data_IF_000409993123
#
_entry.id   IF_000409993123
#
_cell.length_a   1.000
_cell.length_b   1.000
_cell.length_c   1.000
_cell.angle_alpha   90.00
_cell.angle_beta   90.00
_cell.angle_gamma   90.00
#
_symmetry.space_group_name_H-M   'P 1'
#
loop_
_entity.id
_entity.type
_entity.pdbx_description
1 polymer ?
#
# COMPACT_ATOMS: atom_id res chain seq x y z
N UNK A 1 5.69 27.18 13.81
CA UNK A 1 5.24 26.69 12.41
C UNK A 1 4.23 25.07 12.67
N UNK A 2 3.21 25.07 12.31
CA UNK A 2 2.11 24.00 13.07
C UNK A 2 3.09 22.78 12.42
N UNK A 3 2.91 21.72 13.42
CA UNK A 3 2.92 20.89 13.05
C UNK A 3 2.12 19.65 12.30
N UNK A 4 2.05 20.21 10.80
CA UNK A 4 0.63 19.33 10.09
C UNK A 4 1.31 17.82 10.20
N UNK A 5 -0.13 16.94 10.36
CA UNK A 5 -0.02 15.62 10.66
C UNK A 5 -1.03 15.09 9.66
N UNK A 6 -0.98 14.01 9.24
CA UNK A 6 -2.44 13.12 8.09
C UNK A 6 -2.28 11.79 9.10
N UNK A 7 -3.32 11.23 8.77
CA UNK A 7 -3.99 9.47 9.81
C UNK A 7 -3.66 8.95 8.44
N UNK A 8 -2.51 8.46 8.48
CA UNK A 8 -2.23 7.36 7.01
C UNK A 8 -2.31 5.96 7.82
N UNK A 9 -2.60 5.11 6.79
CA UNK A 9 -2.12 3.83 6.94
C UNK A 9 -0.67 3.65 6.75
N UNK A 10 -0.17 3.09 6.71
CA UNK A 10 1.68 2.83 6.94
C UNK A 10 1.35 0.97 6.19
N UNK A 11 1.90 0.98 4.95
CA UNK A 11 1.98 -0.55 4.35
C UNK A 11 2.80 -1.10 4.91
N UNK A 12 4.11 -0.83 5.17
CA UNK A 12 5.48 -1.11 5.96
C UNK A 12 5.46 -1.86 7.22
N UNK A 13 4.93 -0.82 8.37
CA UNK A 13 4.56 -1.35 9.94
C UNK A 13 2.85 -1.38 9.67
N UNK A 14 2.82 -1.73 9.15
CA UNK A 14 1.03 -2.32 9.12
C UNK A 14 0.00 -2.11 9.93
N UNK A 15 0.09 -0.24 9.99
CA UNK A 15 -0.55 0.29 11.19
C UNK A 15 -1.38 1.95 10.86
N UNK A 16 -2.13 1.94 11.52
CA UNK A 16 -2.69 3.22 11.57
C UNK A 16 -1.52 4.25 12.48
N UNK A 17 -1.30 5.35 11.36
CA UNK A 17 0.06 6.42 12.14
C UNK A 17 -0.83 8.13 12.24
N UNK A 18 -0.49 8.26 12.62
CA UNK A 18 -0.50 9.82 12.25
C UNK A 18 0.80 10.51 11.44
N UNK A 19 0.73 10.51 10.53
CA UNK A 19 2.41 10.57 9.50
C UNK A 19 2.52 12.25 9.94
N UNK A 20 3.65 12.24 10.14
CA UNK A 20 4.06 13.86 10.04
C UNK A 20 4.91 14.45 8.84
N UNK A 21 3.87 15.14 8.28
CA UNK A 21 4.19 16.18 6.95
C UNK A 21 5.26 17.02 7.37
N UNK A 22 6.72 16.60 6.20
CA UNK A 22 7.68 17.38 5.93
C UNK A 22 7.92 18.59 5.30
N UNK A 23 6.69 18.05 4.04
CA UNK A 23 6.75 18.82 2.92
C UNK A 23 5.49 19.09 2.55
N UNK A 24 5.20 20.34 1.70
CA UNK A 24 3.53 19.96 1.01
C UNK A 24 4.03 21.21 -0.17
N UNK A 25 3.54 20.92 -1.36
CA UNK A 25 3.25 21.42 -2.15
C UNK A 25 1.86 22.07 -3.04
N UNK A 26 1.30 22.94 -3.50
CA UNK A 26 0.39 22.55 -4.45
C UNK A 26 0.80 22.54 -5.79
N UNK A 27 -0.47 22.17 -6.39
CA UNK A 27 -0.57 21.85 -7.96
C UNK A 27 -1.15 23.68 -8.78
N UNK A 28 -1.16 23.61 -10.00
CA UNK A 28 -2.31 24.49 -10.50
C UNK A 28 -3.50 24.59 -9.96
N UNK A 29 -4.34 25.51 -10.17
CA UNK A 29 -5.80 25.17 -9.52
C UNK A 29 -6.25 25.08 -11.54
N UNK A 30 -7.17 24.13 -11.26
CA UNK A 30 -7.74 23.82 -12.77
C UNK A 30 -9.74 24.63 -12.26
N UNK A 31 -9.80 25.61 -13.64
CA UNK A 31 -11.11 25.79 -13.54
C UNK A 31 -11.87 24.57 -13.82
N UNK A 32 -13.43 24.37 -13.36
CA UNK A 32 -13.62 23.09 -13.58
C UNK A 32 -15.25 23.46 -14.17
N UNK A 33 -16.05 24.17 -13.35
CA UNK A 33 -17.30 24.76 -14.40
C UNK A 33 -16.88 26.70 -13.83
N UNK A 34 -17.14 26.97 -15.18
CA UNK A 34 -17.72 28.54 -16.12
C UNK A 34 -18.52 29.11 -15.91
N UNK A 35 -18.99 29.55 -14.70
CA UNK A 35 -20.49 30.26 -14.49
C UNK A 35 -20.72 31.61 -15.08
N UNK A 36 -21.26 32.30 -14.81
CA UNK A 36 -20.95 33.57 -15.90
C UNK A 36 -20.65 34.75 -14.29
N UNK A 37 -21.16 34.01 -12.92
CA UNK A 37 -19.99 34.77 -12.30
C UNK A 37 -18.66 33.95 -11.98
N UNK A 38 -17.91 34.81 -11.15
CA UNK A 38 -16.34 34.42 -11.29
C UNK A 38 -16.30 33.73 -9.82
N UNK A 39 -17.65 34.15 -8.75
CA UNK A 39 -17.68 34.02 -7.49
C UNK A 39 -18.36 32.26 -7.17
N UNK A 40 -19.13 31.77 -8.45
CA UNK A 40 -20.09 30.45 -8.01
C UNK A 40 -18.81 29.67 -9.44
N UNK A 41 -17.96 29.88 -9.82
CA UNK A 41 -17.13 29.01 -10.65
C UNK A 41 -16.05 28.07 -9.41
N UNK A 42 -16.47 26.76 -9.90
CA UNK A 42 -15.71 25.73 -9.10
C UNK A 42 -14.04 26.03 -9.50
N UNK A 43 -13.22 25.59 -8.93
CA UNK A 43 -11.99 25.32 -9.01
C UNK A 43 -11.32 24.48 -8.17
N UNK A 44 -10.58 23.17 -8.59
CA UNK A 44 -9.86 22.11 -8.22
C UNK A 44 -8.81 22.29 -8.33
N UNK A 45 -8.31 22.40 -6.87
CA UNK A 45 -6.61 22.58 -6.37
C UNK A 45 -5.98 21.22 -6.10
N UNK A 46 -4.91 20.77 -6.64
CA UNK A 46 -4.11 20.07 -5.90
C UNK A 46 -3.41 20.00 -4.50
N UNK A 47 -3.02 19.34 -3.76
CA UNK A 47 -2.17 19.29 -2.76
C UNK A 47 -1.26 18.21 -2.53
N UNK A 48 0.07 18.19 -2.76
CA UNK A 48 0.81 16.64 -2.30
C UNK A 48 1.95 17.24 -1.53
N UNK A 49 1.62 16.09 -0.64
CA UNK A 49 2.10 16.23 0.66
C UNK A 49 3.32 14.74 0.61
N UNK A 50 4.77 15.61 0.68
CA UNK A 50 5.68 14.20 1.76
C UNK A 50 5.53 13.98 3.06
N UNK A 51 5.14 13.08 3.84
CA UNK A 51 4.70 12.57 4.96
C UNK A 51 6.04 11.62 5.44
N UNK A 52 6.34 11.30 6.80
CA UNK A 52 7.49 10.57 7.24
C UNK A 52 5.93 9.49 8.14
N UNK A 53 6.18 8.25 8.30
CA UNK A 53 5.32 7.61 9.73
C UNK A 53 5.88 7.91 10.77
N UNK A 54 5.58 7.91 11.53
CA UNK A 54 5.82 8.25 12.78
C UNK A 54 6.60 7.15 13.54
N UNK A 55 6.04 5.74 12.73
CA UNK A 55 6.77 4.60 13.74
C UNK A 55 8.12 3.90 13.29
N UNK A 56 8.09 3.50 11.87
CA UNK A 56 8.83 3.30 10.79
C UNK A 56 10.08 4.06 9.87
N UNK A 57 9.17 5.45 9.98
CA UNK A 57 10.22 6.28 9.21
C UNK A 57 9.71 5.82 7.82
N UNK A 58 8.99 5.41 7.48
CA UNK A 58 8.70 5.27 5.85
C UNK A 58 8.30 6.51 5.14
N UNK A 59 8.28 7.02 3.92
CA UNK A 59 8.09 7.92 3.41
C UNK A 59 6.63 7.49 2.70
N UNK A 60 5.60 8.17 2.81
CA UNK A 60 4.21 8.55 1.73
C UNK A 60 4.51 9.67 0.97
N UNK A 61 3.78 9.20 -0.23
CA UNK A 61 3.57 10.79 -1.05
C UNK A 61 2.34 10.89 -0.99
N UNK A 62 1.59 11.44 -0.94
CA UNK A 62 -0.31 11.79 -0.92
C UNK A 62 -0.76 13.16 -1.92
N UNK A 63 -1.64 12.47 -2.44
CA UNK A 63 -2.71 13.88 -3.08
C UNK A 63 -3.82 14.00 -2.54
N UNK A 64 -4.13 14.89 -2.32
CA UNK A 64 -5.23 15.44 -1.90
C UNK A 64 -6.06 16.54 -2.77
N UNK A 65 -7.14 16.17 -3.12
CA UNK A 65 -8.14 17.50 -4.24
C UNK A 65 -8.98 17.87 -3.54
N UNK A 66 -8.85 19.20 -3.81
CA UNK A 66 -9.72 19.90 -2.81
C UNK A 66 -10.69 20.72 -4.05
N UNK A 67 -12.03 21.11 -3.89
CA UNK A 67 -12.78 21.51 -4.63
C UNK A 67 -13.15 22.90 -3.64
N UNK A 68 -12.92 23.68 -4.54
CA UNK A 68 -13.27 25.58 -3.76
C UNK A 68 -14.32 26.16 -4.90
N UNK A 69 -15.52 26.56 -3.97
CA UNK A 69 -15.78 27.86 -4.62
C UNK A 69 -15.94 29.40 -3.76
N UNK A 70 -14.84 30.26 -4.46
CA UNK A 70 -14.55 31.31 -3.91
C UNK A 70 -15.52 32.54 -2.93
N UNK A 71 -15.28 32.43 -1.54
CA UNK A 71 -15.69 32.77 -0.75
C UNK A 71 -17.28 31.97 -0.11
N UNK A 72 -17.19 30.99 -0.50
CA UNK A 72 -18.51 29.96 -0.07
C UNK A 72 -18.13 28.70 0.87
N UNK A 73 -17.01 28.15 0.58
CA UNK A 73 -16.81 27.15 0.89
C UNK A 73 -15.46 26.01 0.28
N UNK A 74 -14.49 25.48 0.84
CA UNK A 74 -13.15 24.40 0.33
C UNK A 74 -14.04 22.78 1.25
N UNK A 75 -13.76 22.21 0.21
CA UNK A 75 -14.13 20.46 0.29
C UNK A 75 -13.05 19.46 0.18
N UNK A 76 -12.53 18.59 0.88
CA UNK A 76 -11.68 17.49 0.36
C UNK A 76 -12.93 16.70 -0.69
N UNK A 77 -12.33 16.84 -1.81
CA UNK A 77 -13.06 15.68 -2.86
C UNK A 77 -12.65 14.16 -2.71
N UNK A 78 -10.75 14.26 -2.76
CA UNK A 78 -10.28 13.00 -2.75
C UNK A 78 -9.21 13.08 -2.35
N UNK A 79 -8.70 11.70 -1.76
CA UNK A 79 -7.36 11.67 -1.24
C UNK A 79 -6.60 10.59 -1.50
N UNK A 80 -5.68 10.53 -2.54
CA UNK A 80 -4.57 9.06 -3.04
C UNK A 80 -3.81 9.33 -2.40
N UNK A 81 -2.82 7.80 -2.29
CA UNK A 81 -1.61 7.55 -1.61
C UNK A 81 -0.92 7.43 -3.40
N UNK A 82 -0.22 7.67 -3.78
CA UNK A 82 0.68 7.91 -4.20
C UNK A 82 1.82 7.14 -4.26
N UNK A 83 2.80 6.96 -3.18
CA UNK A 83 3.76 6.23 -2.78
C UNK A 83 3.70 6.05 -1.26
N UNK A 84 3.73 4.73 -0.83
CA UNK A 84 4.26 3.69 -1.48
C UNK A 84 3.47 2.95 -2.16
N UNK A 85 3.13 2.71 -3.51
CA UNK A 85 2.04 2.13 -4.42
C UNK A 85 2.49 0.68 -4.11
N UNK A 86 1.28 0.02 -3.25
CA UNK A 86 0.83 -1.35 -2.86
C UNK A 86 1.26 -2.40 -3.86
N UNK A 87 2.56 -2.56 -3.87
CA UNK A 87 3.22 -3.49 -4.67
C UNK A 87 2.85 -4.74 -4.43
N UNK A 88 1.72 -5.19 -5.45
CA UNK A 88 1.62 -6.46 -5.86
C UNK A 88 2.99 -7.13 -6.48
N UNK A 89 3.35 -8.02 -5.41
CA UNK A 89 4.57 -8.93 -5.72
C UNK A 89 4.38 -9.54 -6.95
N UNK A 90 5.00 -9.21 -7.81
CA UNK A 90 4.61 -10.26 -9.19
C UNK A 90 4.32 -11.85 -8.39
N UNK A 91 3.48 -12.08 -8.59
CA UNK A 91 3.33 -13.94 -8.09
C UNK A 91 3.19 -14.06 -10.15
N UNK A 92 4.42 -14.83 -9.95
CA UNK A 92 4.85 -14.92 -12.12
C UNK A 92 3.78 -16.45 -12.05
N UNK A 93 4.06 -16.97 -13.15
CA UNK A 93 2.76 -18.44 -13.11
C UNK A 93 3.69 -19.32 -12.38
N UNK A 94 3.33 -19.15 -11.22
CA UNK A 94 3.02 -20.03 -9.86
C UNK A 94 1.68 -20.60 -9.92
N UNK A 95 1.39 -21.89 -9.70
CA UNK A 95 0.47 -23.05 -9.53
C UNK A 95 -0.88 -22.36 -8.54
N UNK A 96 -1.82 -22.35 -8.90
CA UNK A 96 -2.92 -21.82 -8.21
C UNK A 96 -3.10 -21.92 -6.91
N UNK A 97 -2.91 -23.86 -6.27
CA UNK A 97 -2.68 -23.70 -4.59
C UNK A 97 -1.53 -22.64 -3.95
N UNK A 98 -0.45 -22.28 -4.81
CA UNK A 98 0.56 -21.32 -4.19
C UNK A 98 -0.04 -19.98 -4.22
N UNK A 99 -0.59 -19.42 -5.41
CA UNK A 99 -0.83 -17.81 -5.72
C UNK A 99 -2.38 -17.81 -4.42
N UNK A 100 -3.24 -18.75 -4.35
CA UNK A 100 -4.19 -18.55 -3.36
C UNK A 100 -3.73 -18.65 -2.10
N UNK A 101 -2.25 -19.57 -1.89
CA UNK A 101 -2.42 -19.19 -0.31
C UNK A 101 -1.86 -18.18 0.33
N UNK A 102 -0.91 -17.34 -0.60
CA UNK A 102 -0.07 -16.24 -0.91
C UNK A 102 -0.96 -15.12 -0.68
N UNK A 103 -1.87 -15.07 -1.53
CA UNK A 103 -2.96 -14.08 -1.59
C UNK A 103 -3.83 -13.63 -0.43
N UNK A 104 -3.67 -15.44 0.19
CA UNK A 104 -4.06 -15.15 2.05
C UNK A 104 -3.18 -14.83 2.86
N UNK A 105 -1.65 -14.97 3.04
CA UNK A 105 -1.01 -14.20 3.65
C UNK A 105 -1.09 -12.81 3.56
N UNK A 106 -1.01 -12.41 2.70
CA UNK A 106 -0.76 -11.04 2.43
C UNK A 106 -2.21 -10.21 2.76
N UNK A 107 -3.26 -10.83 2.64
CA UNK A 107 -4.52 -10.17 3.34
C UNK A 107 -4.08 -10.12 4.52
N UNK A 108 -3.77 -11.34 5.32
CA UNK A 108 -4.00 -11.29 6.52
C UNK A 108 -2.98 -10.59 7.38
N UNK A 109 -1.71 -10.14 6.48
CA UNK A 109 -0.77 -9.30 6.83
C UNK A 109 -1.41 -7.88 7.19
N UNK A 110 -2.77 -7.72 5.47
CA UNK A 110 -3.09 -6.32 5.73
C UNK A 110 -3.61 -6.62 6.74
N UNK A 111 -4.25 -7.18 7.29
CA UNK A 111 -5.35 -6.64 8.72
C UNK A 111 -4.69 -7.18 9.48
N UNK A 112 -3.47 -7.12 10.15
CA UNK A 112 -2.55 -7.27 11.46
C UNK A 112 -2.77 -8.52 11.76
N UNK A 113 -2.95 -9.89 11.02
CA UNK A 113 -3.24 -10.79 11.79
C UNK A 113 -2.22 -12.14 11.38
N UNK A 114 -0.78 -11.28 12.07
CA UNK A 114 0.30 -12.12 11.81
C UNK A 114 0.69 -13.33 12.15
N UNK A 115 -0.03 -14.37 12.77
CA UNK A 115 -0.12 -15.84 13.04
C UNK A 115 -0.62 -16.35 11.80
N UNK A 116 -2.07 -15.63 11.25
CA UNK A 116 -2.90 -16.16 10.39
C UNK A 116 -1.77 -15.88 8.73
N UNK A 117 -1.04 -14.90 9.07
CA UNK A 117 -0.61 -14.10 7.92
C UNK A 117 0.92 -15.62 8.07
N UNK A 118 1.39 -15.43 8.84
CA UNK A 118 2.60 -16.80 8.97
C UNK A 118 2.43 -18.00 8.51
N UNK A 119 0.88 -18.56 9.21
CA UNK A 119 0.66 -19.89 8.95
C UNK A 119 0.27 -20.13 7.15
N UNK A 120 -0.16 -18.95 6.51
CA UNK A 120 -0.73 -19.07 4.71
C UNK A 120 0.71 -19.30 4.17
N UNK A 121 1.73 -18.09 4.83
CA UNK A 121 3.31 -18.19 4.06
C UNK A 121 3.91 -19.78 4.12
N UNK A 122 3.64 -20.43 4.71
CA UNK A 122 3.91 -21.75 5.06
C UNK A 122 3.09 -22.62 4.16
N UNK A 123 2.00 -22.65 4.15
CA UNK A 123 1.08 -23.21 3.02
C UNK A 123 1.36 -23.07 1.83
N UNK A 124 1.98 -21.90 1.60
CA UNK A 124 2.18 -21.37 0.31
C UNK A 124 3.53 -21.79 0.00
N UNK A 125 4.31 -22.20 0.31
CA UNK A 125 5.79 -22.43 0.99
C UNK A 125 5.73 -24.49 0.40
N UNK A 126 4.61 -25.30 1.45
CA UNK A 126 4.04 -26.53 1.27
C UNK A 126 3.62 -26.57 -0.36
N UNK A 127 2.92 -25.98 -0.61
CA UNK A 127 2.38 -25.77 -2.16
C UNK A 127 3.14 -25.71 -2.98
N UNK A 128 4.31 -25.11 -2.89
CA UNK A 128 5.80 -24.69 -3.97
C UNK A 128 5.71 -26.40 -3.29
N UNK A 129 6.66 -26.68 -2.90
CA UNK A 129 7.19 -27.50 -2.82
C UNK A 129 6.68 -29.02 -3.52
N UNK A 130 5.21 -29.01 -3.09
CA UNK A 130 4.62 -30.73 -3.88
C UNK A 130 4.63 -30.03 -4.84
N UNK A 131 4.71 -28.80 -5.90
CA UNK A 131 4.38 -28.75 -7.30
C UNK A 131 5.60 -29.04 -7.91
N UNK A 132 6.98 -28.54 -6.98
CA UNK A 132 8.47 -29.05 -7.84
C UNK A 132 8.95 -30.20 -6.87
N UNK A 133 7.92 -31.03 -6.63
CA UNK A 133 8.28 -32.44 -6.07
C UNK A 133 9.22 -33.31 -5.46
N UNK A 134 9.28 -31.90 -4.38
CA UNK A 134 10.12 -31.86 -3.09
C UNK A 134 10.50 -32.96 -2.11
N UNK A 135 11.51 -33.90 -1.89
CA UNK A 135 10.96 -34.68 -1.14
C UNK A 135 11.66 -34.54 0.61
N UNK A 136 11.16 -35.22 1.61
CA UNK A 136 11.12 -34.82 2.98
C UNK A 136 9.58 -34.98 4.14
N UNK A 137 9.67 -35.17 5.06
CA UNK A 137 8.75 -35.41 5.65
C UNK A 137 7.91 -33.71 6.16
N UNK A 138 8.61 -33.04 6.80
CA UNK A 138 8.72 -31.35 7.00
C UNK A 138 9.09 -30.16 6.17
N UNK A 139 8.62 -29.48 5.92
CA UNK A 139 8.84 -28.21 5.09
C UNK A 139 10.44 -27.65 5.09
N UNK A 140 11.17 -28.23 6.00
CA UNK A 140 12.94 -28.05 5.99
C UNK A 140 13.47 -28.69 5.06
N UNK A 141 13.32 -30.26 5.57
CA UNK A 141 13.93 -30.86 4.63
C UNK A 141 13.26 -30.95 2.94
N UNK A 142 12.01 -31.01 2.88
CA UNK A 142 11.73 -30.44 1.47
C UNK A 142 12.53 -28.91 0.82
N UNK A 143 13.07 -27.93 1.08
CA UNK A 143 13.37 -26.70 1.27
C UNK A 143 14.88 -27.39 1.08
N UNK A 144 15.83 -28.09 1.87
CA UNK A 144 16.69 -28.52 1.67
C UNK A 144 16.86 -29.71 0.21
N UNK A 145 15.99 -30.09 0.26
CA UNK A 145 15.80 -31.22 -0.97
C UNK A 145 15.94 -30.43 -2.56
N UNK A 146 15.41 -29.26 -2.30
CA UNK A 146 14.81 -28.25 -3.60
C UNK A 146 16.51 -27.94 -3.68
N UNK A 147 17.23 -27.13 -2.65
CA UNK A 147 18.88 -26.40 -2.55
C UNK A 147 19.43 -27.64 -2.88
N UNK A 148 19.39 -28.46 -2.64
CA UNK A 148 20.38 -30.05 -3.65
C UNK A 148 20.57 -30.52 -4.74
N UNK A 149 19.27 -29.99 -5.34
CA UNK A 149 18.68 -29.91 -6.89
C UNK A 149 18.84 -28.49 -7.07
N UNK A 150 19.28 -27.45 -6.76
CA UNK A 150 19.80 -26.30 -7.56
C UNK A 150 18.51 -25.62 -7.81
N UNK A 151 17.44 -26.02 -7.76
CA UNK A 151 16.10 -25.35 -8.23
C UNK A 151 15.81 -23.88 -7.19
N UNK A 152 16.20 -23.71 -5.97
CA UNK A 152 16.41 -22.57 -5.16
C UNK A 152 18.08 -22.42 -4.57
N UNK A 153 18.39 -21.53 -3.70
CA UNK A 153 19.43 -21.10 -3.66
C UNK A 153 19.59 -20.35 -1.67
#
# INVERSE_FOLDING_TARGET
MSEESLDEFCPECNMQVSARVIYSGHGSPSQKDVLLDESDSRYETELYSVALCTRCESPFLLKQTYCEVPGEFVTLVSQELLYPKPSNLPIGNAPEPVIRAYRQAASCFRSSSFEASALMCRRSLEALCKHLSAKGDNLKTKLNSLAEQGVIY
#
